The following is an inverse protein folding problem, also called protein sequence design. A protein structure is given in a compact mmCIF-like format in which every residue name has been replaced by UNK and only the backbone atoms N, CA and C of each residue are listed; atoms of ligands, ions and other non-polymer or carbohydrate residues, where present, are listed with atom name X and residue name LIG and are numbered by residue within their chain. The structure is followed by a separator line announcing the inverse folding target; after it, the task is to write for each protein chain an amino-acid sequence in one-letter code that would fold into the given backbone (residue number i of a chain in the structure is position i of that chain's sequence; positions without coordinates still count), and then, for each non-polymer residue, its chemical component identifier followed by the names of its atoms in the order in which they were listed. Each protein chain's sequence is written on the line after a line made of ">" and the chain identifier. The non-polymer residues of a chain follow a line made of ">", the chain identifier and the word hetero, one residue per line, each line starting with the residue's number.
data_IF_226337882663
#
_entry.id   IF_226337882663
#
_cell.length_a   1.000
_cell.length_b   1.000
_cell.length_c   1.000
_cell.angle_alpha   90.00
_cell.angle_beta   90.00
_cell.angle_gamma   90.00
#
_symmetry.space_group_name_H-M   'P 1'
#
loop_
_entity.id
_entity.type
_entity.pdbx_description
1 polymer ?
#
# COMPACT_ATOMS: atom_id res chain seq x y z
N UNK A 1 -13.72 17.75 8.56
CA UNK A 1 -12.69 17.85 9.95
C UNK A 1 -11.15 18.37 9.27
N UNK A 2 -10.75 17.71 8.37
CA UNK A 2 -9.38 18.18 7.95
C UNK A 2 -8.75 19.69 7.51
N UNK A 3 -10.08 20.33 6.74
CA UNK A 3 -10.15 21.76 6.41
C UNK A 3 -8.95 22.75 7.11
N UNK A 4 -9.16 22.77 8.62
CA UNK A 4 -8.24 23.77 9.22
C UNK A 4 -7.20 23.59 9.33
N UNK A 5 -6.46 22.49 9.07
CA UNK A 5 -4.98 21.80 8.61
C UNK A 5 -4.77 22.26 7.08
N UNK A 6 -5.48 22.65 5.85
CA UNK A 6 -5.00 23.27 4.70
C UNK A 6 -5.37 21.45 4.15
N UNK A 7 -5.96 20.55 4.53
CA UNK A 7 -6.08 19.26 3.91
C UNK A 7 -7.52 19.21 3.44
N UNK A 8 -7.45 19.16 1.35
CA UNK A 8 -8.39 18.82 0.58
C UNK A 8 -8.86 17.66 0.42
N UNK A 9 -7.70 17.00 0.52
CA UNK A 9 -7.99 15.51 -0.12
C UNK A 9 -7.51 14.17 0.91
N UNK A 10 -8.41 13.56 1.38
CA UNK A 10 -7.76 12.20 2.18
C UNK A 10 -7.70 10.86 1.48
N UNK A 11 -7.62 10.21 1.89
CA UNK A 11 -7.12 8.11 1.29
C UNK A 11 -7.82 7.69 2.46
N UNK A 12 -8.98 7.47 2.35
CA UNK A 12 -9.20 6.05 3.67
C UNK A 12 -8.68 4.58 3.09
N UNK A 13 -8.73 4.02 3.64
CA UNK A 13 -7.89 2.94 3.74
C UNK A 13 -9.18 1.42 4.30
N UNK A 14 -8.86 0.52 3.44
CA UNK A 14 -9.72 -0.31 3.99
C UNK A 14 -9.25 -1.20 5.45
N UNK A 15 -10.16 -1.16 6.48
CA UNK A 15 -9.47 -2.49 7.77
C UNK A 15 -9.40 -3.28 7.40
N UNK A 16 -8.73 -4.21 7.95
CA UNK A 16 -8.21 -5.51 7.83
C UNK A 16 -9.26 -6.53 8.21
N UNK A 17 -9.83 -6.21 9.06
CA UNK A 17 -11.14 -7.19 9.52
C UNK A 17 -12.31 -6.93 8.92
N UNK A 18 -12.72 -6.36 7.92
CA UNK A 18 -13.57 -5.61 7.20
C UNK A 18 -13.35 -7.31 5.88
N UNK A 19 -12.05 -7.22 5.40
CA UNK A 19 -11.81 -8.40 4.43
C UNK A 19 -12.07 -7.53 2.89
N UNK A 20 -12.92 -8.46 2.17
CA UNK A 20 -13.70 -7.77 0.69
C UNK A 20 -14.57 -7.07 0.54
N UNK A 21 -15.05 -6.56 2.18
CA UNK A 21 -16.30 -6.09 2.13
C UNK A 21 -15.72 -4.31 2.18
N UNK A 22 -15.90 -3.70 1.27
CA UNK A 22 -15.44 -2.33 0.93
C UNK A 22 -16.99 -1.51 1.26
N UNK A 23 -18.05 -1.96 1.68
CA UNK A 23 -19.27 -1.49 1.44
C UNK A 23 -18.80 0.27 2.04
N UNK A 24 -18.31 -0.03 3.45
CA UNK A 24 -18.47 0.79 4.78
C UNK A 24 -17.24 2.36 4.28
N UNK A 25 -16.34 1.69 3.66
CA UNK A 25 -15.34 3.10 2.80
C UNK A 25 -15.91 3.50 1.59
N UNK A 26 -17.08 2.36 1.00
CA UNK A 26 -17.70 3.34 -0.35
C UNK A 26 -18.55 4.36 0.24
N UNK A 27 -19.32 3.99 1.36
CA UNK A 27 -20.30 5.02 1.92
C UNK A 27 -19.50 5.96 2.34
N UNK A 28 -18.69 5.85 2.99
CA UNK A 28 -17.87 7.33 3.57
C UNK A 28 -17.33 7.93 2.55
N UNK A 29 -17.38 7.63 0.98
CA UNK A 29 -16.50 8.29 -0.24
C UNK A 29 -17.83 8.90 -0.76
N UNK A 30 -19.01 8.00 -0.38
CA UNK A 30 -20.13 8.72 -0.89
C UNK A 30 -20.56 10.11 -0.75
N UNK A 31 -20.55 9.77 0.49
CA UNK A 31 -20.89 10.90 1.64
C UNK A 31 -20.14 12.91 1.49
N UNK A 32 -18.28 12.39 1.23
CA UNK A 32 -17.76 13.29 0.97
C UNK A 32 -17.19 12.93 -0.35
N UNK A 33 -17.74 12.80 -1.82
CA UNK A 33 -17.06 12.23 -2.79
C UNK A 33 -16.31 13.52 -3.55
N UNK A 34 -15.99 14.78 -2.95
CA UNK A 34 -15.20 15.57 -3.67
C UNK A 34 -13.60 15.61 -3.05
N UNK A 35 -13.49 15.32 -1.78
CA UNK A 35 -12.85 15.26 -0.89
C UNK A 35 -11.63 13.60 -0.33
N UNK A 36 -13.07 12.50 -0.33
CA UNK A 36 -12.26 11.44 -0.27
C UNK A 36 -11.90 10.87 -1.34
N UNK A 37 -10.99 9.31 -1.34
CA UNK A 37 -10.62 8.74 -2.14
C UNK A 37 -10.56 7.13 -1.32
N UNK A 38 -10.13 5.88 -1.62
CA UNK A 38 -10.04 4.40 -0.42
C UNK A 38 -9.00 4.17 -1.74
N UNK A 39 -8.46 3.41 -0.56
CA UNK A 39 -7.55 2.12 -0.92
C UNK A 39 -8.05 1.03 -0.76
N UNK A 40 -8.40 0.44 -1.20
CA UNK A 40 -9.48 -0.96 -0.80
C UNK A 40 -8.90 -2.38 -0.64
N UNK A 41 -9.94 -3.60 -0.21
CA UNK A 41 -9.23 -4.63 -0.26
C UNK A 41 -9.68 -5.42 -1.47
N UNK A 42 -9.28 -6.22 -2.16
CA UNK A 42 -9.74 -7.45 -3.30
C UNK A 42 -8.93 -8.34 -2.59
N UNK A 43 -9.51 -9.65 -3.15
CA UNK A 43 -8.71 -11.30 -3.46
C UNK A 43 -8.43 -11.46 -4.04
N UNK A 44 -7.04 -11.42 -5.02
CA UNK A 44 -6.41 -11.76 -5.83
C UNK A 44 -6.80 -12.83 -6.98
N UNK A 45 -7.24 -14.37 -5.78
CA UNK A 45 -7.83 -15.12 -6.72
C UNK A 45 -9.14 -15.03 -7.12
N UNK A 46 -9.85 -14.24 -6.83
CA UNK A 46 -11.26 -14.15 -7.14
C UNK A 46 -11.57 -13.97 -8.62
N UNK A 47 -12.48 -15.08 -9.48
CA UNK A 47 -13.16 -15.04 -10.49
C UNK A 47 -13.55 -13.57 -11.17
N UNK A 48 -13.21 -12.89 -11.64
CA UNK A 48 -13.36 -11.81 -12.29
C UNK A 48 -12.72 -10.75 -11.44
N UNK A 49 -11.52 -10.77 -11.04
CA UNK A 49 -10.64 -9.77 -10.23
C UNK A 49 -10.59 -8.21 -11.41
N UNK A 50 -10.43 -8.60 -12.52
CA UNK A 50 -10.25 -7.19 -13.05
C UNK A 50 -11.56 -6.30 -13.35
N UNK A 51 -12.85 -7.31 -13.16
CA UNK A 51 -13.76 -6.28 -13.90
C UNK A 51 -14.16 -5.67 -12.25
N UNK A 52 -14.10 -6.53 -10.92
CA UNK A 52 -14.25 -5.75 -10.12
C UNK A 52 -13.53 -4.55 -9.58
N UNK A 53 -11.87 -4.68 -9.79
CA UNK A 53 -11.19 -3.83 -9.78
C UNK A 53 -11.56 -2.53 -10.69
N UNK A 54 -11.97 -2.70 -11.77
CA UNK A 54 -13.02 -1.49 -11.93
C UNK A 54 -14.17 -1.13 -11.44
N UNK A 55 -14.81 -1.94 -11.31
CA UNK A 55 -16.15 -1.19 -10.88
C UNK A 55 -15.67 -0.67 -9.08
N UNK A 56 -14.79 -1.22 -8.57
CA UNK A 56 -14.85 -0.43 -7.56
C UNK A 56 -13.24 1.01 -7.65
N UNK A 57 -12.87 1.04 -8.59
CA UNK A 57 -12.47 2.14 -9.59
C UNK A 57 -13.79 3.05 -9.53
N UNK A 58 -14.85 3.31 -10.44
CA UNK A 58 -15.88 3.60 -10.44
C UNK A 58 -16.75 4.26 -9.18
N UNK A 59 -16.37 3.52 -7.98
CA UNK A 59 -16.94 3.83 -6.58
C UNK A 59 -16.18 4.53 -5.70
N UNK A 60 -15.15 5.01 -6.51
CA UNK A 60 -13.40 6.02 -5.43
C UNK A 60 -12.82 5.27 -4.58
N UNK A 61 -12.40 3.66 -5.58
CA UNK A 61 -11.53 2.95 -4.74
C UNK A 61 -10.47 3.28 -5.82
N UNK A 62 -8.88 3.89 -5.58
CA UNK A 62 -7.72 4.79 -6.58
C UNK A 62 -7.01 3.68 -6.20
N UNK A 63 -6.99 2.42 -5.13
CA UNK A 63 -6.09 1.79 -5.25
C UNK A 63 -6.63 0.71 -4.06
N UNK A 64 -5.58 0.01 -4.03
CA UNK A 64 -5.76 -1.60 -2.72
C UNK A 64 -4.34 -1.60 -1.97
N UNK A 65 -4.99 -2.35 -1.06
CA UNK A 65 -3.75 -2.46 0.05
C UNK A 65 -3.87 -4.16 0.22
N UNK A 66 -2.20 -4.30 -0.22
CA UNK A 66 -1.95 -5.86 -0.33
C UNK A 66 -1.06 -6.16 0.95
N UNK A 67 -0.99 -7.36 1.25
CA UNK A 67 -0.12 -8.02 2.27
C UNK A 67 0.48 -9.50 2.18
N UNK A 68 1.23 -9.68 2.66
CA UNK A 68 1.65 -11.46 2.18
C UNK A 68 0.65 -12.06 3.47
N UNK A 69 -0.07 -12.84 2.86
CA UNK A 69 -1.34 -14.14 3.72
C UNK A 69 -0.70 -15.23 4.10
N UNK A 70 0.82 -15.53 3.33
CA UNK A 70 1.42 -16.73 3.96
C UNK A 70 2.72 -16.07 4.73
N UNK A 71 3.59 -17.77 4.89
CA UNK A 71 4.74 -17.26 5.73
C UNK A 71 5.74 -17.78 4.80
N UNK A 72 5.38 -17.20 3.19
CA UNK A 72 6.28 -17.36 2.12
C UNK A 72 6.36 -15.87 1.35
N UNK A 73 7.33 -14.97 2.69
CA UNK A 73 7.49 -13.39 2.23
C UNK A 73 8.23 -13.25 0.87
N UNK A 74 9.18 -14.45 0.78
CA UNK A 74 9.76 -14.27 -0.52
C UNK A 74 8.95 -14.23 -2.14
N UNK A 75 7.64 -15.02 -1.44
CA UNK A 75 6.89 -15.32 -3.27
C UNK A 75 5.88 -14.93 -3.18
N UNK A 76 4.99 -14.70 -2.17
CA UNK A 76 4.08 -14.08 -1.75
C UNK A 76 2.90 -13.52 -2.88
N UNK A 77 4.17 -12.85 -3.78
CA UNK A 77 3.37 -12.20 -5.11
C UNK A 77 3.77 -13.32 -6.47
N UNK A 78 4.38 -14.27 -6.32
CA UNK A 78 4.16 -15.17 -7.49
C UNK A 78 2.61 -16.24 -7.62
N UNK A 79 1.64 -15.44 -7.56
CA UNK A 79 0.25 -16.13 -8.17
C UNK A 79 0.23 -15.64 -9.53
N UNK A 80 -1.00 -16.53 -10.32
CA UNK A 80 -1.41 -15.74 -11.83
C UNK A 80 -2.21 -14.54 -11.10
N UNK A 81 -2.92 -14.62 -9.92
CA UNK A 81 -3.83 -13.82 -9.51
C UNK A 81 -3.36 -12.10 -9.20
N UNK A 82 -1.93 -12.10 -8.28
CA UNK A 82 -0.98 -10.95 -8.63
C UNK A 82 -0.82 -10.64 -9.66
N UNK A 83 -0.37 -11.82 -10.37
CA UNK A 83 0.23 -10.97 -11.32
C UNK A 83 -0.99 -9.85 -12.90
N UNK A 84 -1.97 -10.68 -12.83
CA UNK A 84 -3.17 -10.20 -13.32
C UNK A 84 -3.46 -8.78 -12.61
N UNK A 85 -3.52 -8.77 -11.36
CA UNK A 85 -3.86 -7.54 -10.30
C UNK A 85 -2.82 -6.34 -11.17
N UNK A 86 -1.46 -6.32 -10.52
CA UNK A 86 -0.26 -5.64 -11.03
C UNK A 86 -0.39 -5.24 -12.68
N UNK A 87 -0.94 -6.29 -13.22
CA UNK A 87 -1.24 -5.76 -15.05
C UNK A 87 -2.35 -4.83 -15.05
N UNK A 88 -3.57 -5.32 -14.21
CA UNK A 88 -4.86 -4.34 -14.27
C UNK A 88 -4.71 -2.73 -13.54
N UNK A 89 -3.77 -3.02 -12.59
CA UNK A 89 -3.69 -1.72 -11.77
C UNK A 89 -2.52 -0.34 -12.64
N UNK A 90 -1.89 -1.47 -13.55
CA UNK A 90 -1.27 -0.46 -14.10
C UNK A 90 -2.04 0.31 -15.40
N UNK A 91 -2.89 -0.78 -15.77
CA UNK A 91 -3.76 0.12 -16.58
C UNK A 91 -5.07 0.94 -16.51
N UNK A 92 -5.70 0.90 -14.92
CA UNK A 92 -6.22 1.71 -14.17
C UNK A 92 -5.57 2.67 -13.94
N UNK A 93 -4.27 2.87 -13.55
CA UNK A 93 -3.74 3.73 -12.76
C UNK A 93 -4.46 3.47 -11.17
N UNK A 94 -4.70 2.34 -10.79
CA UNK A 94 -4.72 2.45 -9.01
C UNK A 94 -3.57 1.76 -8.53
N UNK A 95 -3.57 2.06 -7.63
CA UNK A 95 -2.47 2.12 -6.60
C UNK A 95 -1.94 1.10 -6.07
N UNK A 96 -1.13 0.31 -5.80
CA UNK A 96 -1.06 -0.75 -5.12
C UNK A 96 -0.14 -0.65 -3.77
N UNK A 97 -0.70 -0.91 -2.93
CA UNK A 97 -0.24 -0.01 -1.25
C UNK A 97 0.22 -1.73 -0.24
N UNK A 98 1.52 -1.52 -0.69
CA UNK A 98 1.97 -2.53 -0.03
C UNK A 98 2.61 -2.21 1.61
N UNK A 99 1.53 -3.04 2.11
CA UNK A 99 1.66 -3.36 3.82
C UNK A 99 2.56 -4.58 4.19
N UNK A 100 4.03 -4.06 4.28
CA UNK A 100 5.14 -5.13 4.27
C UNK A 100 6.27 -4.92 5.26
N UNK A 101 7.13 -5.34 5.44
CA UNK A 101 8.50 -5.24 6.14
C UNK A 101 9.72 -5.00 4.91
N UNK A 102 10.66 -5.30 5.39
CA UNK A 102 11.94 -4.81 3.78
C UNK A 102 12.65 -6.19 3.79
N UNK A 103 11.85 -7.62 4.10
CA UNK A 103 12.06 -9.04 3.70
C UNK A 103 11.13 -9.20 2.05
N UNK A 104 10.43 -8.57 2.09
CA UNK A 104 9.59 -8.27 1.21
C UNK A 104 9.74 -7.73 -0.22
N UNK A 105 10.80 -6.97 -0.20
CA UNK A 105 10.93 -5.66 -0.72
C UNK A 105 11.89 -6.39 -2.51
N UNK A 106 12.34 -7.25 -2.30
CA UNK A 106 12.98 -8.03 -3.45
C UNK A 106 12.11 -8.13 -4.38
N UNK A 107 10.55 -8.88 -3.39
CA UNK A 107 9.65 -9.46 -4.07
C UNK A 107 8.48 -8.38 -4.88
N UNK A 108 8.41 -7.41 -4.44
CA UNK A 108 7.91 -5.89 -5.02
C UNK A 108 8.88 -5.49 -6.32
N UNK A 109 10.44 -5.55 -6.43
CA UNK A 109 11.00 -5.22 -7.23
C UNK A 109 10.89 -5.94 -8.20
N UNK A 110 10.99 -6.99 -8.32
CA UNK A 110 10.40 -8.48 -9.13
C UNK A 110 9.19 -7.45 -9.76
N UNK A 111 8.23 -8.00 -9.21
CA UNK A 111 6.91 -7.06 -9.58
C UNK A 111 6.91 -5.60 -10.18
N UNK A 112 7.88 -4.64 -9.90
CA UNK A 112 8.25 -3.42 -10.41
C UNK A 112 8.40 -3.46 -11.23
N UNK A 113 9.36 -4.27 -12.06
CA UNK A 113 10.44 -4.67 -13.38
C UNK A 113 9.17 -5.31 -14.58
N UNK A 114 8.43 -6.44 -13.78
CA UNK A 114 7.33 -6.84 -15.10
C UNK A 114 6.62 -5.92 -15.03
N UNK A 115 6.35 -5.33 -14.36
CA UNK A 115 5.08 -4.05 -14.25
C UNK A 115 5.61 -3.05 -14.35
N UNK A 116 5.80 -2.20 -15.18
CA UNK A 116 7.07 -0.97 -15.10
C UNK A 116 6.19 0.46 -14.63
N UNK A 117 4.43 0.51 -15.11
CA UNK A 117 3.48 1.21 -15.28
C UNK A 117 2.50 1.06 -13.83
N UNK A 118 2.76 0.19 -12.89
CA UNK A 118 2.16 0.27 -11.47
C UNK A 118 2.60 1.40 -10.90
N UNK A 119 1.57 1.55 -10.11
CA UNK A 119 1.81 2.90 -9.24
C UNK A 119 1.99 1.85 -8.12
N UNK A 120 3.23 1.82 -7.34
CA UNK A 120 3.28 1.18 -6.07
C UNK A 120 3.63 2.02 -4.91
N UNK A 121 2.95 1.81 -3.66
CA UNK A 121 2.94 2.63 -2.40
C UNK A 121 3.62 1.74 -1.20
N UNK A 122 4.49 1.86 -0.79
CA UNK A 122 5.19 1.45 0.04
C UNK A 122 4.93 1.60 1.40
N UNK A 123 3.68 1.24 2.34
CA UNK A 123 3.63 1.66 3.29
C UNK A 123 4.22 1.22 4.49
N UNK A 124 4.22 2.83 5.21
CA UNK A 124 5.29 3.15 6.75
C UNK A 124 6.13 2.82 6.56
N UNK A 125 6.83 3.21 5.45
CA UNK A 125 8.70 2.94 5.18
C UNK A 125 8.86 1.84 5.16
N UNK A 126 7.92 0.93 4.81
CA UNK A 126 8.04 -0.87 5.26
C UNK A 126 8.11 -1.29 6.48
N UNK A 127 7.78 -0.90 7.27
CA UNK A 127 7.47 -0.60 9.09
C UNK A 127 8.88 -1.02 9.21
N UNK A 128 9.76 -0.44 9.01
CA UNK A 128 11.61 -0.09 9.42
C UNK A 128 11.29 0.73 11.12
N UNK A 129 12.26 -0.08 12.21
CA UNK A 129 12.06 0.60 13.35
C UNK A 129 10.61 -0.05 14.25
N UNK A 130 8.99 -0.55 13.83
CA UNK A 130 8.08 -1.15 14.20
C UNK A 130 8.27 -2.22 15.14
N UNK A 131 9.38 -2.50 15.39
CA UNK A 131 9.94 -3.56 16.46
C UNK A 131 10.88 -2.89 17.46
N UNK A 132 11.28 -1.51 17.31
CA UNK A 132 12.49 -1.00 18.16
C UNK A 132 13.15 -0.62 17.65
N UNK A 133 13.76 -1.41 16.43
CA UNK A 133 14.87 -1.37 15.86
C UNK A 133 15.25 -1.10 14.79
N UNK A 134 16.35 0.08 14.10
CA UNK A 134 16.31 0.38 12.74
C UNK A 134 17.46 -0.31 12.12
N UNK A 135 17.29 -0.97 11.66
CA UNK A 135 18.90 -1.72 10.86
C UNK A 135 18.87 -1.00 9.41
N UNK A 136 20.72 -0.63 9.45
CA UNK A 136 21.35 0.11 8.31
C UNK A 136 20.39 -0.46 6.98
N UNK A 137 20.94 -1.94 7.06
CA UNK A 137 20.99 -3.23 6.17
C UNK A 137 18.76 -3.27 5.49
N UNK A 138 18.17 -2.94 6.81
CA UNK A 138 16.65 -2.27 6.20
C UNK A 138 16.25 -1.00 5.02
N UNK A 139 17.08 -0.01 5.93
CA UNK A 139 17.32 1.37 5.21
C UNK A 139 17.50 1.25 3.72
N UNK A 140 18.88 0.58 3.82
CA UNK A 140 19.45 -0.24 2.26
C UNK A 140 18.99 -0.44 1.25
N UNK A 141 18.03 -1.31 1.87
CA UNK A 141 16.88 -2.01 1.02
C UNK A 141 15.91 -1.33 0.63
N UNK A 142 15.29 -0.32 1.11
CA UNK A 142 14.50 0.72 0.75
C UNK A 142 14.82 1.07 -0.21
N UNK A 143 15.83 2.05 0.26
CA UNK A 143 16.66 2.87 -0.36
C UNK A 143 16.87 2.17 -1.85
N UNK A 144 17.57 1.07 -2.23
CA UNK A 144 17.61 0.37 -3.21
C UNK A 144 16.43 -0.09 -3.94
N UNK A 145 15.34 -0.57 -3.23
CA UNK A 145 14.23 -0.59 -4.03
C UNK A 145 14.14 1.02 -4.46
N UNK A 146 13.90 2.43 -3.67
CA UNK A 146 13.61 3.59 -4.61
C UNK A 146 14.00 3.56 -5.44
N UNK A 147 15.64 2.87 -5.66
CA UNK A 147 16.62 4.05 -6.80
C UNK A 147 15.95 3.41 -8.21
N UNK A 148 15.18 2.44 -8.32
CA UNK A 148 14.82 1.55 -9.66
C UNK A 148 13.68 2.27 -10.09
N UNK A 149 12.54 2.61 -9.71
CA UNK A 149 11.11 3.13 -9.87
C UNK A 149 11.03 4.31 -8.59
N UNK A 150 10.10 4.96 -9.46
CA UNK A 150 9.15 5.71 -8.69
C UNK A 150 8.18 4.74 -7.83
N UNK A 151 8.66 5.28 -6.41
CA UNK A 151 7.52 4.71 -5.58
C UNK A 151 7.08 5.38 -4.40
N UNK A 152 5.79 5.54 -4.27
CA UNK A 152 5.50 6.40 -3.17
C UNK A 152 5.71 5.98 -1.74
N UNK A 153 6.08 6.83 -1.15
CA UNK A 153 6.06 6.60 0.59
C UNK A 153 5.16 6.90 1.49
N UNK A 154 4.57 6.10 2.21
CA UNK A 154 3.87 6.47 2.97
C UNK A 154 4.58 6.57 4.21
N UNK A 155 4.71 7.62 5.10
CA UNK A 155 5.23 8.02 6.66
C UNK A 155 4.25 7.46 7.65
N UNK A 156 4.71 6.53 8.80
CA UNK A 156 3.61 6.30 9.58
C UNK A 156 3.75 7.45 10.78
N UNK A 157 2.73 7.51 11.35
CA UNK A 157 2.60 8.27 12.41
C UNK A 157 3.63 8.15 13.38
N UNK A 158 4.35 8.94 13.34
CA UNK A 158 5.58 9.12 14.20
C UNK A 158 5.89 8.39 15.48
N UNK A 159 4.68 8.16 16.01
CA UNK A 159 4.47 7.55 17.84
C UNK A 159 5.06 5.96 16.97
N UNK A 160 5.26 5.19 16.15
CA UNK A 160 5.47 3.58 15.29
C UNK A 160 6.91 3.81 15.18
N UNK A 161 7.76 4.77 15.38
CA UNK A 161 9.15 4.68 14.44
C UNK A 161 9.82 4.89 16.29
N UNK A 162 10.06 3.96 16.71
CA UNK A 162 10.86 4.05 18.12
C UNK A 162 12.25 5.35 18.08
N UNK A 163 11.94 6.02 18.68
CA UNK A 163 12.27 7.32 19.03
C UNK A 163 13.11 7.19 20.18
N UNK A 164 13.89 5.85 20.59
CA UNK A 164 14.36 5.72 21.89
C UNK A 164 15.78 6.41 22.06
N UNK A 165 16.35 7.25 21.08
CA UNK A 165 17.86 8.15 21.61
C UNK A 165 18.25 9.57 21.05
N UNK A 166 17.39 10.49 20.56
CA UNK A 166 17.48 12.16 20.69
C UNK A 166 16.77 12.85 21.83
N UNK A 167 17.68 12.33 23.03
CA UNK A 167 17.19 13.57 23.75
C UNK A 167 18.24 13.57 24.87
N UNK A 168 19.84 13.41 24.24
CA UNK A 168 20.72 13.99 25.31
C UNK A 168 21.52 14.91 24.59
N UNK A 169 21.62 16.41 23.91
CA UNK A 169 22.55 17.01 23.76
C UNK A 169 22.28 18.16 24.91
N UNK A 170 23.24 18.32 26.45
CA UNK A 170 23.89 18.70 27.04
C UNK A 170 24.68 19.49 26.49
#
# INVERSE_FOLDING_TARGET
>A
MAKPFGIDRVCLVQMSFYGSDNSYIIDAIKAISQSFRGAGYVDSNMPGLENEMETLLNKGITGFRIVPEDRYVTSWLQTPGYDLMFSKAAETKQALSCLVNSDAFNEIDRMSNRHPNTVIVIDHLGRIGANGTILQSDIDQLCALAKTKIFILKFPPFMHLAVNNLLTMT
#
